data_IF_386842327276
#
_entry.id   IF_386842327276
#
_cell.length_a   1.000
_cell.length_b   1.000
_cell.length_c   1.000
_cell.angle_alpha   90.00
_cell.angle_beta   90.00
_cell.angle_gamma   90.00
#
_symmetry.space_group_name_H-M   'P 1'
#
loop_
_entity.id
_entity.type
_entity.pdbx_description
1 polymer ?
#
# COMPACT_ATOMS: atom_id res chain seq x y z
N UNK A 1 -5.70 4.44 -35.65
CA UNK A 1 -4.11 5.01 -35.01
C UNK A 1 -4.57 4.86 -33.47
N UNK A 2 -4.59 3.90 -32.91
CA UNK A 2 -4.11 4.21 -30.88
C UNK A 2 -3.44 4.93 -30.57
N UNK A 3 -4.02 5.53 -29.83
CA UNK A 3 -2.87 6.54 -29.32
C UNK A 3 -2.17 5.65 -28.01
N UNK A 4 -0.93 5.73 -27.43
CA UNK A 4 -0.03 5.28 -26.35
C UNK A 4 -0.31 5.46 -25.26
N UNK A 5 -1.57 5.94 -24.92
CA UNK A 5 -2.47 6.67 -23.64
C UNK A 5 -3.82 6.28 -23.79
N UNK A 6 -4.66 5.79 -24.87
CA UNK A 6 -5.76 4.93 -24.73
C UNK A 6 -5.26 3.54 -24.25
N UNK A 7 -4.44 2.75 -24.07
CA UNK A 7 -4.04 1.41 -23.77
C UNK A 7 -3.66 1.60 -22.12
N UNK A 8 -4.24 2.91 -21.37
CA UNK A 8 -3.33 2.94 -19.92
C UNK A 8 -4.80 2.07 -19.05
N UNK A 9 -4.26 1.45 -18.01
CA UNK A 9 -4.98 0.90 -17.38
C UNK A 9 -5.44 1.41 -16.54
N UNK A 10 -6.87 1.51 -16.71
CA UNK A 10 -8.12 2.00 -15.82
C UNK A 10 -9.04 0.43 -15.52
N UNK A 11 -8.87 0.17 -13.82
CA UNK A 11 -10.07 0.20 -13.23
C UNK A 11 -11.55 -0.14 -13.19
N UNK A 12 -11.50 1.06 -13.16
CA UNK A 12 -12.84 1.85 -13.11
C UNK A 12 -12.76 3.09 -14.49
N UNK A 13 -13.33 2.91 -15.53
CA UNK A 13 -13.63 4.43 -16.32
C UNK A 13 -14.44 5.61 -15.26
N UNK A 14 -14.71 5.69 -14.65
CA UNK A 14 -15.12 6.60 -13.38
C UNK A 14 -14.50 7.26 -13.06
N UNK A 15 -12.97 6.69 -12.50
CA UNK A 15 -12.08 7.21 -11.50
C UNK A 15 -11.89 9.10 -11.74
N UNK A 16 -11.83 9.40 -13.18
CA UNK A 16 -11.50 10.65 -13.35
C UNK A 16 -12.24 11.14 -13.74
N UNK A 17 -13.47 11.00 -14.06
CA UNK A 17 -15.15 11.77 -14.82
C UNK A 17 -15.33 12.98 -13.66
N UNK A 18 -14.81 13.53 -12.10
CA UNK A 18 -15.51 13.93 -11.63
C UNK A 18 -14.54 14.92 -11.72
N UNK A 19 -13.13 14.58 -11.73
CA UNK A 19 -11.74 15.84 -12.51
C UNK A 19 -12.21 16.77 -13.17
N UNK A 20 -12.70 18.18 -13.10
CA UNK A 20 -13.09 19.38 -13.65
C UNK A 20 -11.20 19.37 -14.70
N UNK A 21 -11.19 19.73 -15.37
CA UNK A 21 -10.14 20.63 -15.38
C UNK A 21 -9.78 22.03 -14.45
N UNK A 22 -8.79 21.95 -13.75
CA UNK A 22 -9.07 23.20 -12.52
C UNK A 22 -8.67 24.18 -13.82
N UNK A 23 -9.74 25.25 -13.07
CA UNK A 23 -9.46 26.89 -13.97
C UNK A 23 -7.97 27.34 -12.90
N UNK A 24 -7.14 27.86 -14.00
CA UNK A 24 -5.92 28.02 -13.43
C UNK A 24 -5.79 29.02 -12.03
N UNK A 25 -7.22 29.60 -11.50
CA UNK A 25 -7.31 30.34 -10.44
C UNK A 25 -8.16 29.22 -9.35
N UNK A 26 -8.66 27.89 -9.63
CA UNK A 26 -8.76 27.51 -8.60
C UNK A 26 -8.18 26.83 -7.99
N UNK A 27 -7.93 27.01 -6.82
CA UNK A 27 -6.78 26.29 -5.55
C UNK A 27 -7.67 24.87 -5.75
N UNK A 28 -6.36 24.20 -5.80
CA UNK A 28 -7.08 22.76 -5.47
C UNK A 28 -7.36 22.76 -4.36
N UNK A 29 -8.52 21.67 -4.38
CA UNK A 29 -9.05 21.17 -3.13
C UNK A 29 -8.14 20.59 -2.30
N UNK A 30 -7.68 21.03 -0.92
CA UNK A 30 -6.76 20.11 -0.04
C UNK A 30 -7.24 19.01 0.73
N UNK A 31 -7.49 18.38 0.03
CA UNK A 31 -7.56 16.41 0.38
C UNK A 31 -6.46 17.01 1.24
N UNK A 32 -6.41 16.84 2.80
CA UNK A 32 -6.21 16.33 3.70
C UNK A 32 -6.23 14.79 4.26
N UNK A 33 -5.35 14.14 3.91
CA UNK A 33 -5.33 12.44 3.97
C UNK A 33 -5.61 13.20 5.32
N UNK A 34 -6.53 11.84 6.26
CA UNK A 34 -6.85 11.73 7.91
C UNK A 34 -5.45 10.32 7.94
N UNK A 35 -4.79 10.84 9.07
CA UNK A 35 -3.81 10.03 9.42
C UNK A 35 -4.57 8.53 10.61
N UNK A 36 -4.70 7.87 9.80
CA UNK A 36 -4.74 6.51 10.22
C UNK A 36 -4.25 6.44 12.08
N UNK A 37 -5.06 6.59 12.86
CA UNK A 37 -4.96 6.12 14.50
C UNK A 37 -5.19 4.88 14.69
N UNK A 38 -5.04 3.23 14.79
CA UNK A 38 -5.23 1.88 15.34
C UNK A 38 -5.72 2.42 16.31
N UNK A 39 -7.17 1.68 16.81
CA UNK A 39 -7.58 1.66 18.36
C UNK A 39 -7.20 0.36 19.27
N UNK A 40 -6.61 -0.37 18.39
CA UNK A 40 -6.60 -1.48 18.96
C UNK A 40 -4.75 -1.78 19.48
N UNK A 41 -4.70 -2.49 20.57
CA UNK A 41 -3.26 -2.25 20.54
C UNK A 41 -2.46 -3.50 19.93
N UNK A 42 -1.28 -3.47 19.63
CA UNK A 42 -0.50 -4.01 18.57
C UNK A 42 -0.29 -5.21 19.34
N UNK A 43 -1.47 -6.46 18.62
CA UNK A 43 -1.14 -7.65 19.11
C UNK A 43 -0.11 -8.42 17.98
N UNK A 44 0.70 -8.90 18.44
CA UNK A 44 2.14 -10.25 18.08
C UNK A 44 0.99 -10.59 16.84
N UNK A 45 1.66 -10.51 16.21
CA UNK A 45 0.88 -11.46 14.06
C UNK A 45 1.38 -12.98 14.61
N UNK A 46 0.23 -13.95 14.16
CA UNK A 46 0.37 -15.64 14.40
C UNK A 46 1.84 -15.54 13.70
N UNK A 47 2.53 -16.46 14.44
CA UNK A 47 3.81 -17.12 14.20
C UNK A 47 4.16 -17.59 12.68
N UNK A 48 3.47 -17.57 12.11
CA UNK A 48 3.20 -18.18 10.58
C UNK A 48 3.14 -16.67 9.64
N UNK A 49 2.91 -15.36 10.31
CA UNK A 49 2.78 -14.37 9.63
C UNK A 49 4.51 -12.76 10.06
N UNK A 50 5.43 -13.85 11.22
CA UNK A 50 6.27 -13.28 10.97
C UNK A 50 7.58 -13.53 10.50
N UNK A 51 7.84 -12.89 10.22
CA UNK A 51 9.75 -13.08 9.40
C UNK A 51 10.42 -13.25 10.63
N UNK A 52 11.02 -14.32 11.21
CA UNK A 52 11.46 -14.63 12.35
C UNK A 52 14.10 -14.24 11.64
N UNK A 53 13.56 -13.07 12.21
CA UNK A 53 15.04 -13.28 11.44
C UNK A 53 15.63 -13.99 12.48
N UNK A 54 16.02 -15.04 12.26
CA UNK A 54 16.92 -16.14 12.55
C UNK A 54 18.23 -15.41 13.02
N UNK A 55 18.89 -15.16 13.93
CA UNK A 55 19.85 -15.28 13.79
C UNK A 55 20.88 -16.55 13.52
N UNK A 56 21.39 -16.06 12.65
CA UNK A 56 22.58 -17.44 11.63
C UNK A 56 22.77 -18.57 13.20
N UNK A 57 23.32 -18.19 14.05
CA UNK A 57 23.71 -19.28 15.25
C UNK A 57 22.52 -20.09 15.35
N UNK A 58 21.04 -19.60 15.59
CA UNK A 58 19.94 -20.38 16.18
C UNK A 58 18.97 -21.18 14.92
N UNK A 59 19.53 -20.99 13.65
CA UNK A 59 19.40 -21.27 12.82
C UNK A 59 19.84 -22.80 12.68
N UNK A 60 21.19 -22.61 12.65
CA UNK A 60 22.19 -23.97 12.59
C UNK A 60 22.04 -24.48 13.84
N UNK A 61 21.88 -24.01 14.82
CA UNK A 61 20.84 -25.01 15.89
C UNK A 61 19.99 -25.64 15.87
N UNK A 62 18.80 -25.21 15.49
CA UNK A 62 17.52 -25.51 15.03
C UNK A 62 17.85 -26.78 13.80
N UNK A 63 18.68 -26.71 12.94
CA UNK A 63 18.74 -27.56 11.82
C UNK A 63 19.78 -28.86 12.36
N UNK A 64 20.72 -28.31 13.09
CA UNK A 64 21.35 -29.62 13.74
C UNK A 64 20.44 -30.34 14.86
N UNK A 65 19.39 -30.08 15.12
CA UNK A 65 18.35 -30.61 16.35
C UNK A 65 17.60 -31.91 15.72
N UNK A 66 17.73 -32.36 14.38
CA UNK A 66 16.58 -32.89 13.77
C UNK A 66 17.31 -34.02 12.97
#
# INVERSE_FOLDING_TARGET
>A
MGSLLDDWPSYDPHNFSQLRPADSSAQPSKLTPVTYRPTHNKTLPPPDQVNVAFDTVEYVASLLSM
#
